data_IF_848983996722
#
_entry.id   IF_848983996722
#
_cell.length_a   1.000
_cell.length_b   1.000
_cell.length_c   1.000
_cell.angle_alpha   90.00
_cell.angle_beta   90.00
_cell.angle_gamma   90.00
#
_symmetry.space_group_name_H-M   'P 1'
#
loop_
_entity.id
_entity.type
_entity.pdbx_description
1 polymer ?
#
# COMPACT_ATOMS: atom_id res chain seq x y z
N UNK A 1 -73.50 12.51 25.96
CA UNK A 1 -72.18 12.46 26.45
C UNK A 1 -71.13 12.25 25.76
N UNK A 2 -69.66 12.70 26.09
CA UNK A 2 -68.44 12.93 25.07
C UNK A 2 -67.65 11.85 25.26
N UNK A 3 -67.03 10.84 24.81
CA UNK A 3 -65.88 10.48 24.58
C UNK A 3 -65.22 10.05 23.25
N UNK A 4 -64.86 10.99 22.87
CA UNK A 4 -64.03 11.21 21.87
C UNK A 4 -62.62 10.04 21.98
N UNK A 5 -62.03 9.27 21.25
CA UNK A 5 -60.76 8.40 21.67
C UNK A 5 -60.04 8.56 20.77
N UNK A 6 -59.31 10.15 21.04
CA UNK A 6 -58.09 10.61 20.40
C UNK A 6 -56.80 9.67 21.27
N UNK A 7 -56.56 8.52 20.87
CA UNK A 7 -55.25 8.70 21.75
C UNK A 7 -54.16 9.10 20.45
N UNK A 8 -53.44 9.62 20.78
CA UNK A 8 -52.47 10.07 19.72
C UNK A 8 -51.44 9.61 19.38
N UNK A 9 -50.77 9.67 18.04
CA UNK A 9 -49.95 9.16 17.25
C UNK A 9 -48.63 10.05 18.11
N UNK A 10 -47.55 9.51 18.88
CA UNK A 10 -46.75 10.03 19.07
C UNK A 10 -45.85 10.67 17.94
N UNK A 11 -45.17 12.08 18.61
CA UNK A 11 -44.81 12.63 17.24
C UNK A 11 -43.48 12.23 17.08
N UNK A 12 -43.40 11.57 15.75
CA UNK A 12 -42.41 11.33 14.75
C UNK A 12 -41.04 12.02 14.93
N UNK A 13 -40.05 11.82 16.20
CA UNK A 13 -39.16 12.84 16.17
C UNK A 13 -37.76 12.08 14.88
N UNK A 14 -38.22 12.96 14.01
CA UNK A 14 -37.21 12.87 12.91
C UNK A 14 -36.11 13.80 12.88
N UNK A 15 -35.20 12.56 13.71
CA UNK A 15 -33.72 12.91 14.63
C UNK A 15 -33.15 13.13 13.01
N UNK A 16 -32.66 14.33 12.58
CA UNK A 16 -31.90 14.45 11.50
C UNK A 16 -30.32 14.32 12.01
N UNK A 17 -30.08 13.18 11.47
CA UNK A 17 -28.62 12.76 11.47
C UNK A 17 -27.44 13.63 11.77
N UNK A 18 -26.75 14.23 12.73
CA UNK A 18 -26.03 15.03 13.31
C UNK A 18 -24.92 14.51 12.56
N UNK A 19 -24.56 14.96 11.05
CA UNK A 19 -23.44 14.91 10.70
C UNK A 19 -21.98 15.21 10.95
N UNK A 20 -21.59 13.85 11.73
CA UNK A 20 -20.27 14.32 12.12
C UNK A 20 -19.75 14.71 11.32
N UNK A 21 -18.57 15.95 11.17
CA UNK A 21 -17.89 16.00 10.36
C UNK A 21 -16.85 15.05 10.13
N UNK A 22 -16.90 14.26 8.47
CA UNK A 22 -16.18 13.13 8.28
C UNK A 22 -15.05 13.64 8.05
N UNK A 23 -14.13 13.42 9.37
CA UNK A 23 -12.54 13.88 9.43
C UNK A 23 -12.08 13.28 7.66
N UNK A 24 -12.46 14.39 7.02
CA UNK A 24 -11.56 14.40 5.57
C UNK A 24 -9.85 14.31 5.65
N UNK A 25 -8.97 13.16 5.95
CA UNK A 25 -7.71 13.11 6.02
C UNK A 25 -7.01 13.17 4.75
N UNK A 26 -7.19 14.42 4.05
CA UNK A 26 -6.84 14.64 2.58
C UNK A 26 -5.11 14.01 2.69
N UNK A 27 -4.52 14.09 3.73
CA UNK A 27 -3.29 13.55 4.07
C UNK A 27 -3.40 12.23 3.87
N UNK A 28 -4.16 11.43 4.31
CA UNK A 28 -4.14 10.22 4.70
C UNK A 28 -2.67 10.24 5.73
N UNK A 29 -2.80 10.34 7.32
CA UNK A 29 -1.24 10.38 7.96
C UNK A 29 -0.85 8.72 7.64
N UNK A 30 0.54 8.34 7.97
CA UNK A 30 0.77 7.00 8.69
C UNK A 30 0.14 6.70 9.52
N UNK A 31 -0.14 5.19 10.07
CA UNK A 31 -0.58 4.82 11.15
C UNK A 31 0.65 5.15 12.12
N UNK A 32 0.62 5.70 13.30
CA UNK A 32 1.78 5.55 14.32
C UNK A 32 2.08 4.38 15.29
N UNK A 33 3.20 3.71 15.69
CA UNK A 33 3.41 2.40 16.04
C UNK A 33 3.20 2.33 17.90
N UNK A 34 2.85 1.14 18.25
CA UNK A 34 2.36 1.32 19.07
C UNK A 34 3.87 1.58 20.56
N UNK A 35 3.44 1.96 21.62
CA UNK A 35 4.86 2.43 22.24
C UNK A 35 5.20 1.22 23.16
N UNK A 36 6.05 0.93 23.24
CA UNK A 36 6.75 -0.33 24.17
C UNK A 36 6.59 0.13 25.32
N UNK A 37 5.72 -0.84 26.20
CA UNK A 37 5.55 -0.58 27.61
C UNK A 37 7.12 -1.42 28.09
N UNK A 38 7.45 -0.94 29.08
CA UNK A 38 8.56 -1.03 30.63
C UNK A 38 8.56 -2.46 31.16
N UNK A 39 9.74 -2.73 31.54
CA UNK A 39 9.71 -3.71 32.26
C UNK A 39 8.61 -3.88 33.86
N UNK A 40 8.62 -2.60 34.67
CA UNK A 40 8.08 -2.41 35.25
C UNK A 40 6.27 -2.06 35.04
N UNK A 41 6.01 -2.03 33.83
CA UNK A 41 3.84 -2.12 33.30
C UNK A 41 3.86 -3.67 33.39
N UNK A 42 4.91 -4.83 33.60
CA UNK A 42 4.45 -5.69 33.86
C UNK A 42 3.94 -6.47 35.12
N UNK A 43 3.20 -7.17 35.18
CA UNK A 43 2.58 -7.31 36.51
C UNK A 43 3.24 -8.75 37.38
N UNK A 44 4.37 -9.45 36.45
CA UNK A 44 5.43 -10.24 37.17
C UNK A 44 4.98 -11.57 37.86
N UNK A 45 3.67 -11.64 38.35
CA UNK A 45 2.95 -12.17 38.73
C UNK A 45 1.79 -13.17 38.41
N UNK A 46 1.84 -13.12 37.08
CA UNK A 46 1.10 -14.04 36.15
C UNK A 46 -0.62 -13.03 36.37
N UNK A 47 -0.06 -12.46 35.97
CA UNK A 47 -2.02 -11.59 36.01
C UNK A 47 -2.26 -12.09 34.43
N UNK A 48 -3.88 -12.31 34.34
CA UNK A 48 -3.98 -13.30 33.00
C UNK A 48 -4.03 -12.63 31.77
N UNK A 49 -3.52 -11.41 31.25
CA UNK A 49 -2.92 -10.70 30.05
C UNK A 49 -1.56 -9.81 30.11
N UNK A 50 -0.72 -10.33 29.60
CA UNK A 50 0.40 -9.90 29.43
C UNK A 50 0.54 -7.94 29.07
N UNK A 51 1.24 -7.66 29.23
CA UNK A 51 1.51 -5.87 29.09
C UNK A 51 2.43 -6.08 26.92
N UNK A 52 3.09 -7.13 27.56
CA UNK A 52 4.04 -7.76 26.02
C UNK A 52 2.85 -8.25 25.50
N UNK A 53 2.12 -9.22 25.25
CA UNK A 53 1.45 -9.55 24.94
C UNK A 53 0.05 -8.90 23.82
N UNK A 54 -0.43 -7.76 24.90
CA UNK A 54 -0.85 -6.67 24.46
C UNK A 54 -0.29 -6.09 23.61
N UNK A 55 0.99 -5.42 23.50
CA UNK A 55 1.73 -4.92 22.77
C UNK A 55 1.62 -5.34 21.55
N UNK A 56 2.39 -6.77 21.43
CA UNK A 56 2.65 -7.31 20.10
C UNK A 56 1.75 -7.65 19.51
N UNK A 57 0.34 -7.47 19.96
CA UNK A 57 -1.27 -8.16 19.03
C UNK A 57 -0.68 -6.73 18.52
N UNK A 58 -0.63 -5.16 18.93
CA UNK A 58 -1.39 -4.06 18.83
C UNK A 58 0.18 -3.88 17.65
N UNK A 59 0.95 -4.05 17.71
CA UNK A 59 2.48 -4.32 16.61
C UNK A 59 1.91 -5.02 15.42
N UNK A 60 1.44 -5.70 15.17
CA UNK A 60 0.59 -6.61 14.21
C UNK A 60 -0.70 -6.00 13.95
N UNK A 61 -1.43 -5.35 14.45
CA UNK A 61 -2.59 -4.76 13.51
C UNK A 61 -1.40 -3.21 13.36
N UNK A 62 -0.41 -2.67 13.59
CA UNK A 62 -0.04 -1.81 13.32
C UNK A 62 0.77 -2.03 12.05
N UNK A 63 1.04 -3.50 12.02
CA UNK A 63 2.11 -3.38 10.82
C UNK A 63 0.59 -3.81 9.27
N UNK A 64 -0.04 -4.21 10.06
CA UNK A 64 -1.31 -4.21 8.43
C UNK A 64 -1.63 -2.99 7.85
N UNK A 65 -1.88 -2.22 9.21
CA UNK A 65 -2.04 -1.13 8.87
C UNK A 65 -1.40 0.00 8.10
N UNK A 66 -0.33 -0.07 8.43
CA UNK A 66 1.05 0.15 7.25
C UNK A 66 1.14 -0.13 6.19
N UNK A 67 0.94 -1.60 5.87
CA UNK A 67 1.04 -2.04 4.47
C UNK A 67 -0.11 -1.52 3.90
N UNK A 68 -1.46 -1.94 4.55
CA UNK A 68 -2.55 -1.06 4.02
C UNK A 68 -2.10 0.29 3.76
N UNK A 69 -1.50 1.42 4.68
CA UNK A 69 -1.30 2.73 4.28
C UNK A 69 -0.14 2.99 3.17
N UNK A 70 1.03 2.26 2.66
CA UNK A 70 1.90 2.05 1.72
C UNK A 70 1.50 1.93 0.80
N UNK A 71 -0.16 0.74 0.64
CA UNK A 71 -0.78 0.83 -1.01
C UNK A 71 -1.58 1.85 -1.42
N UNK A 72 -1.99 2.89 -0.35
CA UNK A 72 -3.17 3.93 -0.95
C UNK A 72 -1.84 4.94 -0.87
N UNK A 73 -0.33 5.08 -0.42
CA UNK A 73 0.42 6.18 -0.95
C UNK A 73 0.51 5.77 -2.32
N UNK A 74 0.87 4.73 -2.38
CA UNK A 74 1.67 4.28 -4.37
C UNK A 74 0.28 4.44 -4.69
N UNK A 75 -0.98 4.49 -4.68
CA UNK A 75 -1.65 4.88 -5.75
C UNK A 75 -1.78 6.12 -6.06
N UNK A 76 -1.62 6.87 -4.55
CA UNK A 76 -1.46 8.54 -4.77
C UNK A 76 -0.15 9.18 -5.68
N UNK A 77 0.43 8.73 -5.41
CA UNK A 77 1.90 8.78 -5.54
C UNK A 77 2.21 8.82 -7.27
N UNK A 78 0.87 8.42 -8.22
CA UNK A 78 1.08 8.30 -9.46
C UNK A 78 0.30 9.50 -9.85
N UNK A 79 0.60 10.61 -10.15
CA UNK A 79 0.34 11.63 -11.23
C UNK A 79 0.99 10.97 -12.13
N UNK A 80 0.08 11.41 -13.68
CA UNK A 80 -0.05 11.10 -14.98
C UNK A 80 1.91 10.24 -15.15
N UNK A 81 1.83 9.45 -15.43
CA UNK A 81 2.73 9.27 -16.94
C UNK A 81 2.32 9.80 -18.10
N UNK A 82 2.72 11.19 -18.52
CA UNK A 82 2.89 12.22 -19.49
C UNK A 82 3.58 11.90 -20.21
N UNK A 83 4.02 11.02 -21.65
CA UNK A 83 4.95 9.96 -22.69
C UNK A 83 5.24 11.54 -23.60
N UNK A 84 5.68 12.72 -22.62
CA UNK A 84 6.01 13.86 -23.60
C UNK A 84 7.42 14.44 -22.88
N UNK A 85 8.65 13.79 -23.68
CA UNK A 85 9.94 14.04 -23.66
C UNK A 85 10.47 13.78 -25.22
N UNK A 86 10.07 14.14 -26.21
CA UNK A 86 10.55 14.34 -27.74
C UNK A 86 11.74 15.55 -27.60
N UNK A 87 12.53 15.43 -27.97
CA UNK A 87 13.82 14.76 -28.12
C UNK A 87 15.23 15.05 -28.87
N UNK A 88 16.17 14.25 -28.34
CA UNK A 88 17.37 14.65 -29.29
C UNK A 88 18.07 13.12 -29.28
N UNK A 89 18.01 12.45 -30.69
CA UNK A 89 19.13 12.58 -31.76
C UNK A 89 20.29 11.75 -31.31
N UNK A 90 20.78 10.31 -31.83
CA UNK A 90 21.39 9.59 -31.63
C UNK A 90 21.51 8.35 -32.50
N UNK A 91 21.09 8.48 -33.64
CA UNK A 91 21.22 7.88 -34.40
C UNK A 91 22.51 7.06 -35.44
N UNK A 92 23.03 6.06 -35.12
CA UNK A 92 23.68 5.44 -35.36
C UNK A 92 24.42 3.89 -34.74
N UNK A 93 24.25 2.51 -34.59
CA UNK A 93 24.32 2.19 -36.55
C UNK A 93 23.84 0.76 -36.80
N UNK A 94 23.25 0.33 -37.31
CA UNK A 94 22.83 -0.96 -37.79
C UNK A 94 22.70 -2.64 -37.06
N UNK A 95 21.76 -3.14 -36.99
CA UNK A 95 21.75 -4.73 -36.37
C UNK A 95 22.43 -5.64 -37.52
N UNK A 96 23.84 -6.50 -37.10
CA UNK A 96 24.28 -7.18 -37.64
C UNK A 96 23.41 -8.90 -37.32
N UNK A 97 22.09 -8.89 -38.42
CA UNK A 97 21.61 -10.17 -38.38
C UNK A 97 22.69 -11.29 -39.63
N UNK A 98 22.66 -12.69 -38.70
CA UNK A 98 22.88 -13.73 -39.04
C UNK A 98 22.80 -14.31 -40.88
N UNK A 99 24.15 -14.53 -40.97
CA UNK A 99 24.39 -14.49 -42.48
C UNK A 99 26.14 -15.23 -42.78
N UNK A 100 26.09 -16.30 -43.84
CA UNK A 100 27.52 -16.90 -44.29
C UNK A 100 28.36 -17.38 -43.47
N UNK A 101 28.36 -18.39 -43.14
CA UNK A 101 28.41 -20.34 -43.74
C UNK A 101 28.72 -20.24 -45.43
N UNK A 102 29.69 -20.52 -45.53
CA UNK A 102 30.66 -20.88 -46.42
C UNK A 102 31.69 -20.16 -46.80
N UNK A 103 33.35 -20.53 -46.09
CA UNK A 103 34.38 -20.79 -46.99
C UNK A 103 34.84 -22.58 -46.39
N UNK A 104 34.67 -23.33 -47.76
CA UNK A 104 35.33 -24.72 -48.10
C UNK A 104 36.85 -24.41 -48.42
N UNK A 105 37.31 -25.53 -47.45
CA UNK A 105 38.80 -25.97 -48.59
C UNK A 105 40.45 -25.30 -48.62
N UNK A 106 40.97 -24.84 -48.30
CA UNK A 106 42.60 -25.17 -48.62
C UNK A 106 43.14 -25.56 -47.26
N UNK A 107 44.05 -26.50 -47.27
CA UNK A 107 45.01 -26.97 -48.69
C UNK A 107 46.10 -27.05 -47.90
N UNK A 108 47.14 -27.79 -47.75
CA UNK A 108 48.33 -28.06 -46.96
C UNK A 108 49.38 -27.57 -48.17
N UNK A 109 50.38 -27.41 -47.92
CA UNK A 109 51.52 -27.98 -47.18
C UNK A 109 52.40 -26.77 -46.39
N UNK A 110 53.70 -27.07 -45.69
CA UNK A 110 54.89 -28.00 -46.12
C UNK A 110 55.26 -28.44 -44.56
N UNK A 111 56.47 -29.61 -44.73
CA UNK A 111 57.61 -29.52 -43.64
C UNK A 111 58.79 -28.73 -43.57
N UNK A 112 59.19 -28.13 -42.14
CA UNK A 112 60.19 -27.96 -42.10
C UNK A 112 60.08 -27.76 -40.45
N UNK A 113 61.12 -28.26 -39.27
CA UNK A 113 62.63 -28.99 -39.21
C UNK A 113 62.33 -30.64 -38.10
#
# INVERSE_FOLDING_TARGET
MRVQLILGAPPSLRAKPRAVPRATPSDDPPPQPPVRPDLDDCCHSGCTQCVFDLYDEALERYEIALAAWHKRQAHKARPARRPEAQGAQGAKSKPQADARRSTARRGKPNSHR
#
